data_IF_118879702015
#
_entry.id   IF_118879702015
#
_cell.length_a   1.000
_cell.length_b   1.000
_cell.length_c   1.000
_cell.angle_alpha   90.00
_cell.angle_beta   90.00
_cell.angle_gamma   90.00
#
_symmetry.space_group_name_H-M   'P 1'
#
loop_
_entity.id
_entity.type
_entity.pdbx_description
1 polymer ?
#
# COMPACT_ATOMS: atom_id res chain seq x y z
N UNK A 1 -14.28 -15.73 27.96
CA UNK A 1 -13.83 -14.64 26.95
C UNK A 1 -12.99 -13.64 27.11
N UNK A 2 -11.99 -13.11 26.98
CA UNK A 2 -11.36 -11.38 27.54
C UNK A 2 -11.26 -10.70 26.59
N UNK A 3 -11.46 -9.65 26.91
CA UNK A 3 -12.10 -8.31 25.77
C UNK A 3 -10.66 -7.37 26.42
N UNK A 4 -10.62 -6.47 25.24
CA UNK A 4 -9.29 -5.30 25.56
C UNK A 4 -9.62 -4.17 24.57
N UNK A 5 -10.02 -3.19 24.92
CA UNK A 5 -9.59 -2.01 23.81
C UNK A 5 -9.17 -0.80 24.56
N UNK A 6 -8.47 -0.22 23.84
CA UNK A 6 -7.96 0.87 23.95
C UNK A 6 -8.09 1.89 23.21
N UNK A 7 -7.97 3.03 24.20
CA UNK A 7 -8.53 4.73 23.61
C UNK A 7 -7.19 5.64 23.96
N UNK A 8 -6.58 6.56 22.42
CA UNK A 8 -5.77 7.24 22.80
C UNK A 8 -6.28 8.83 22.42
N UNK A 9 -5.75 9.23 24.07
CA UNK A 9 -6.48 10.95 23.83
C UNK A 9 -5.36 11.69 22.76
N UNK A 10 -6.01 12.67 22.06
CA UNK A 10 -5.53 13.47 21.27
C UNK A 10 -4.89 14.76 22.06
N UNK A 11 -5.53 15.05 23.49
CA UNK A 11 -4.93 16.27 23.99
C UNK A 11 -4.06 15.82 24.93
N UNK A 12 -3.89 14.72 25.64
CA UNK A 12 -3.22 14.36 26.75
C UNK A 12 -2.17 12.99 25.85
N UNK A 13 -1.83 12.71 24.85
CA UNK A 13 -1.24 11.76 24.31
C UNK A 13 -1.24 10.20 24.92
N UNK A 14 -1.93 10.23 26.08
CA UNK A 14 -2.35 8.95 26.94
C UNK A 14 -2.86 8.28 26.55
N UNK A 15 -2.98 7.02 26.75
CA UNK A 15 -3.41 5.76 26.47
C UNK A 15 -5.03 5.41 27.78
N UNK A 16 -5.82 5.53 27.52
CA UNK A 16 -6.81 4.83 28.06
C UNK A 16 -7.61 3.29 28.08
N UNK A 17 -7.31 2.63 28.60
CA UNK A 17 -7.97 1.04 28.80
C UNK A 17 -8.61 0.67 29.53
N UNK A 18 -9.74 -0.11 29.11
CA UNK A 18 -10.50 -0.96 29.46
C UNK A 18 -10.58 -2.04 29.12
N UNK A 19 -10.92 -3.07 30.31
CA UNK A 19 -10.80 -5.22 29.65
C UNK A 19 -11.80 -5.64 30.24
N UNK A 20 -12.20 -6.28 29.62
CA UNK A 20 -13.62 -6.99 30.49
C UNK A 20 -13.56 -8.57 30.61
N UNK A 21 -14.71 -9.88 30.91
CA UNK A 21 -14.89 -11.15 30.71
C UNK A 21 -16.08 -11.37 30.14
N UNK A 22 -16.47 -12.01 29.42
CA UNK A 22 -17.32 -12.05 28.84
C UNK A 22 -17.96 -13.90 28.53
N UNK A 23 -19.15 -14.25 27.93
CA UNK A 23 -19.51 -15.80 28.10
C UNK A 23 -19.39 -16.65 27.07
N UNK A 24 -19.25 -15.32 26.24
CA UNK A 24 -19.17 -15.90 24.52
C UNK A 24 -18.26 -14.82 24.07
N UNK A 25 -17.96 -14.93 22.45
CA UNK A 25 -17.64 -13.86 21.36
C UNK A 25 -18.35 -12.60 21.05
N UNK A 26 -19.75 -12.87 20.94
CA UNK A 26 -20.28 -11.89 20.72
C UNK A 26 -20.83 -11.34 21.54
N UNK A 27 -21.02 -11.47 22.67
CA UNK A 27 -21.11 -10.65 24.10
C UNK A 27 -19.54 -9.93 24.25
N UNK A 28 -18.55 -10.52 24.20
CA UNK A 28 -17.36 -9.68 24.34
C UNK A 28 -17.34 -8.54 23.01
N UNK A 29 -17.25 -8.90 22.13
CA UNK A 29 -17.18 -8.07 20.49
C UNK A 29 -17.80 -7.07 20.71
N UNK A 30 -19.40 -7.44 21.13
CA UNK A 30 -20.43 -5.95 22.08
C UNK A 30 -19.99 -5.28 22.84
N UNK A 31 -19.45 -5.23 23.75
CA UNK A 31 -19.20 -4.86 25.33
C UNK A 31 -17.52 -4.27 25.12
N UNK A 32 -17.18 -4.92 23.90
CA UNK A 32 -15.62 -3.84 23.80
C UNK A 32 -16.04 -2.53 22.46
N UNK A 33 -17.22 -2.85 21.42
CA UNK A 33 -17.20 -1.84 20.57
C UNK A 33 -18.17 -0.32 21.24
N UNK A 34 -18.52 -1.06 22.56
CA UNK A 34 -19.53 -0.18 23.10
C UNK A 34 -18.32 0.60 23.83
N UNK A 35 -17.58 0.11 24.79
CA UNK A 35 -16.49 0.62 25.80
C UNK A 35 -15.51 1.72 24.86
N UNK A 36 -14.97 1.02 23.94
CA UNK A 36 -14.16 1.99 23.07
C UNK A 36 -15.26 2.95 22.39
N UNK A 37 -15.89 2.88 22.31
CA UNK A 37 -17.12 4.23 21.92
C UNK A 37 -16.88 5.08 23.50
N UNK A 38 -17.61 4.80 24.17
CA UNK A 38 -17.45 5.45 25.39
C UNK A 38 -16.15 5.99 25.92
N UNK A 39 -14.76 5.28 25.39
CA UNK A 39 -13.36 5.91 25.70
C UNK A 39 -13.17 7.07 24.75
N UNK A 40 -14.03 6.79 23.40
CA UNK A 40 -13.79 8.18 22.54
C UNK A 40 -14.56 9.25 22.87
N UNK A 41 -15.61 9.60 23.60
CA UNK A 41 -16.60 10.49 24.17
C UNK A 41 -16.40 11.13 25.40
N UNK A 42 -16.45 11.97 25.93
CA UNK A 42 -17.04 12.97 27.45
C UNK A 42 -18.06 12.68 27.18
N UNK A 43 -18.86 12.77 29.16
CA UNK A 43 -20.00 12.59 29.35
C UNK A 43 -21.08 13.45 28.82
N UNK A 44 -20.03 14.63 28.40
CA UNK A 44 -21.60 15.51 27.02
C UNK A 44 -21.41 15.38 25.74
N UNK A 45 -21.24 14.37 25.39
CA UNK A 45 -20.64 13.51 23.86
C UNK A 45 -19.53 13.75 23.57
N UNK A 46 -18.86 15.06 23.95
CA UNK A 46 -17.32 15.74 22.90
C UNK A 46 -16.65 14.35 22.80
N UNK A 47 -15.80 14.52 21.89
CA UNK A 47 -15.26 13.50 21.00
C UNK A 47 -13.55 13.27 21.77
N UNK A 48 -12.75 12.87 21.78
CA UNK A 48 -11.34 12.92 22.93
C UNK A 48 -10.44 12.28 22.00
N UNK A 49 -10.60 11.85 20.90
CA UNK A 49 -9.09 10.75 19.99
C UNK A 49 -9.97 9.86 18.90
N UNK A 50 -9.12 9.94 17.95
CA UNK A 50 -9.75 8.99 16.67
C UNK A 50 -9.67 7.85 16.47
N UNK A 51 -8.41 6.92 17.94
CA UNK A 51 -7.63 5.72 17.31
C UNK A 51 -8.30 4.88 18.51
N UNK A 52 -8.74 3.32 18.03
CA UNK A 52 -9.30 2.74 19.07
C UNK A 52 -8.85 1.22 18.74
N UNK A 53 -7.85 0.76 19.83
CA UNK A 53 -7.35 -0.60 19.30
C UNK A 53 -8.32 -1.76 20.02
N UNK A 54 -8.89 -2.74 19.50
CA UNK A 54 -9.67 -3.95 20.20
C UNK A 54 -8.89 -5.48 19.91
N UNK A 55 -9.22 -5.89 21.16
CA UNK A 55 -8.93 -7.35 21.19
C UNK A 55 -9.33 -8.16 21.71
N UNK A 56 -10.02 -9.40 21.10
CA UNK A 56 -10.84 -10.48 21.36
C UNK A 56 -10.53 -11.81 22.10
N UNK A 57 -10.12 -12.31 23.45
CA UNK A 57 -9.25 -13.71 23.77
C UNK A 57 -7.98 -12.98 23.81
N UNK A 58 -6.85 -14.17 23.66
CA UNK A 58 -4.99 -13.65 23.37
C UNK A 58 -4.62 -13.35 22.11
N UNK A 59 -5.52 -12.90 21.25
CA UNK A 59 -5.25 -12.74 19.62
C UNK A 59 -4.60 -11.67 19.36
N UNK A 60 -4.26 -10.88 18.30
CA UNK A 60 -4.11 -9.83 18.21
C UNK A 60 -4.69 -8.48 18.09
N UNK A 61 -4.26 -7.67 18.00
CA UNK A 61 -4.93 -5.95 18.43
C UNK A 61 -5.32 -5.82 17.14
N UNK A 62 -6.90 -5.04 16.47
CA UNK A 62 -6.95 -4.95 15.88
C UNK A 62 -7.53 -3.29 15.67
N UNK A 63 -6.62 -2.24 15.01
CA UNK A 63 -6.61 -0.63 15.32
C UNK A 63 -8.04 -0.43 14.23
N UNK A 64 -8.21 0.89 14.69
CA UNK A 64 -8.95 1.86 13.68
C UNK A 64 -8.54 3.07 13.52
N UNK A 65 -6.95 3.00 13.09
CA UNK A 65 -6.36 4.43 13.24
C UNK A 65 -6.62 4.76 11.64
N UNK A 66 -7.21 4.38 10.92
CA UNK A 66 -7.19 4.72 9.70
C UNK A 66 -8.76 5.67 8.59
N UNK A 67 -8.50 6.81 9.98
CA UNK A 67 -9.31 7.95 9.88
C UNK A 67 -10.97 7.45 9.65
N UNK A 68 -11.37 6.25 9.63
CA UNK A 68 -13.16 5.88 9.44
C UNK A 68 -13.54 5.88 11.19
N UNK A 69 -13.56 7.38 11.80
CA UNK A 69 -14.24 7.63 12.70
C UNK A 69 -16.06 7.11 12.67
N UNK A 70 -16.32 6.75 11.57
CA UNK A 70 -17.61 6.31 11.13
C UNK A 70 -17.82 5.09 10.94
N UNK A 71 -17.13 3.96 11.24
CA UNK A 71 -17.15 2.80 11.13
C UNK A 71 -18.46 2.35 11.88
N UNK A 72 -19.68 1.68 11.48
CA UNK A 72 -20.64 0.92 11.38
C UNK A 72 -20.26 0.23 12.85
N UNK A 73 -21.01 -0.34 13.79
CA UNK A 73 -20.75 -1.42 14.63
C UNK A 73 -20.58 -3.10 14.15
N UNK A 74 -21.21 -3.06 12.87
CA UNK A 74 -20.69 -4.28 12.34
C UNK A 74 -19.60 -4.61 11.63
N UNK A 75 -19.13 -3.07 10.78
CA UNK A 75 -18.34 -3.57 10.12
C UNK A 75 -16.69 -3.19 10.99
N UNK A 76 -17.15 -2.58 12.74
CA UNK A 76 -16.37 -3.11 13.43
C UNK A 76 -15.75 -4.62 13.98
N UNK A 77 -17.17 -5.74 14.21
CA UNK A 77 -17.12 -6.60 14.69
C UNK A 77 -16.79 -7.26 13.46
N UNK A 78 -16.88 -7.32 12.22
CA UNK A 78 -16.26 -7.69 11.13
C UNK A 78 -14.82 -7.63 11.18
N UNK A 79 -14.33 -6.63 11.16
CA UNK A 79 -12.62 -6.28 11.71
C UNK A 79 -12.27 -7.53 12.42
N UNK A 80 -13.19 -7.32 13.85
CA UNK A 80 -12.70 -8.10 15.10
C UNK A 80 -12.76 -9.43 14.55
N UNK A 81 -13.36 -10.06 14.53
CA UNK A 81 -14.13 -11.41 13.89
C UNK A 81 -13.21 -11.71 13.15
N UNK A 82 -12.76 -11.02 11.63
CA UNK A 82 -11.68 -11.44 10.80
C UNK A 82 -10.22 -11.58 11.48
N UNK A 83 -10.20 -11.01 12.66
CA UNK A 83 -8.66 -10.98 13.56
C UNK A 83 -8.93 -12.21 13.51
N UNK A 84 -9.77 -12.49 15.10
CA UNK A 84 -10.20 -13.79 15.88
C UNK A 84 -9.95 -15.02 15.01
N UNK A 85 -10.49 -15.05 13.92
CA UNK A 85 -10.61 -16.09 13.23
C UNK A 85 -9.03 -16.27 12.38
N UNK A 86 -8.76 -15.25 11.71
CA UNK A 86 -6.78 -15.60 11.92
C UNK A 86 -6.02 -16.42 12.30
N UNK A 87 -6.41 -15.45 13.80
CA UNK A 87 -5.32 -15.81 15.14
C UNK A 87 -5.60 -17.15 15.84
N UNK A 88 -6.87 -17.53 15.17
CA UNK A 88 -7.54 -18.83 15.51
C UNK A 88 -7.39 -19.86 14.33
N UNK A 89 -6.52 -19.67 13.14
CA UNK A 89 -6.22 -20.42 12.14
C UNK A 89 -7.34 -21.03 11.41
N UNK A 90 -8.89 -20.34 11.76
CA UNK A 90 -10.41 -20.60 11.17
C UNK A 90 -10.30 -20.39 9.88
N UNK A 91 -9.63 -19.31 9.45
CA UNK A 91 -9.57 -18.70 8.17
C UNK A 91 -8.39 -18.45 7.64
N UNK A 92 -8.12 -18.81 6.49
CA UNK A 92 -6.83 -18.77 5.44
C UNK A 92 -7.52 -17.41 4.81
N UNK A 93 -6.95 -16.28 4.76
CA UNK A 93 -7.35 -15.08 4.14
C UNK A 93 -7.98 -15.77 2.76
N UNK A 94 -9.34 -15.01 2.00
CA UNK A 94 -9.28 -14.87 0.76
C UNK A 94 -8.13 -14.03 0.16
N UNK A 95 -7.37 -14.14 -0.65
CA UNK A 95 -6.39 -13.54 -0.94
C UNK A 95 -6.66 -12.40 -1.65
N UNK A 96 -5.82 -11.17 -0.97
CA UNK A 96 -6.13 -9.96 -1.09
C UNK A 96 -6.56 -9.58 -2.63
N UNK A 97 -7.70 -9.39 -3.11
CA UNK A 97 -7.91 -9.60 -4.64
C UNK A 97 -7.71 -7.94 -4.90
N UNK A 98 -6.68 -7.95 -5.99
CA UNK A 98 -6.26 -6.17 -6.13
C UNK A 98 -7.73 -5.69 -6.62
N UNK A 99 -7.36 -4.50 -6.64
CA UNK A 99 -8.73 -3.29 -6.40
C UNK A 99 -9.21 -3.33 -7.44
N UNK A 100 -8.05 -3.49 -8.77
CA UNK A 100 -8.26 -3.22 -10.01
C UNK A 100 -8.78 -4.52 -10.57
N UNK A 101 -9.98 -4.47 -11.50
CA UNK A 101 -10.35 -5.54 -12.03
C UNK A 101 -9.69 -6.19 -13.17
N UNK A 102 -8.67 -4.73 -13.73
CA UNK A 102 -7.89 -5.26 -14.50
C UNK A 102 -6.83 -6.41 -15.23
N UNK A 103 -6.75 -7.05 -16.31
CA UNK A 103 -5.95 -7.51 -17.03
C UNK A 103 -4.78 -8.02 -17.08
N UNK A 104 -4.26 -8.47 -16.46
CA UNK A 104 -2.65 -8.64 -16.97
C UNK A 104 -2.69 -8.64 -18.31
N UNK A 105 -1.44 -8.25 -19.25
CA UNK A 105 -1.10 -8.09 -20.67
C UNK A 105 -0.07 -7.40 -20.89
N UNK A 106 0.15 -6.74 -21.89
CA UNK A 106 2.17 -6.50 -21.97
C UNK A 106 1.88 -4.87 -22.03
N UNK A 107 3.16 -4.96 -21.01
CA UNK A 107 3.72 -3.91 -20.36
C UNK A 107 4.38 -3.12 -21.89
N UNK A 108 5.09 -3.84 -22.86
CA UNK A 108 5.57 -2.99 -24.14
C UNK A 108 4.33 -2.46 -24.90
N UNK A 109 2.97 -2.57 -25.20
CA UNK A 109 1.63 -2.07 -25.87
C UNK A 109 0.98 -0.91 -24.52
N UNK A 110 1.19 -1.19 -23.36
CA UNK A 110 0.72 -0.25 -22.67
C UNK A 110 1.77 1.18 -23.08
N UNK A 111 2.73 0.81 -22.55
CA UNK A 111 3.55 1.92 -22.71
C UNK A 111 3.49 2.52 -23.81
N UNK A 112 3.77 1.85 -25.07
CA UNK A 112 3.32 2.48 -26.80
C UNK A 112 2.32 3.32 -26.52
N UNK A 113 1.17 3.05 -25.89
CA UNK A 113 0.20 4.19 -26.14
C UNK A 113 -0.23 5.21 -25.13
N UNK A 114 0.73 4.84 -23.95
CA UNK A 114 0.91 6.26 -22.88
C UNK A 114 2.26 7.04 -23.28
N UNK A 115 2.95 6.35 -24.23
CA UNK A 115 4.42 7.11 -24.96
C UNK A 115 3.72 7.99 -26.14
N UNK A 116 3.01 7.56 -27.01
CA UNK A 116 2.29 8.13 -27.76
C UNK A 116 1.08 9.17 -27.41
N UNK A 117 0.72 8.70 -26.23
CA UNK A 117 -0.27 10.31 -25.60
C UNK A 117 0.28 11.23 -25.57
N UNK A 118 1.46 10.83 -24.17
CA UNK A 118 2.73 12.16 -24.02
C UNK A 118 3.09 12.70 -25.04
N UNK A 119 3.64 12.41 -26.12
CA UNK A 119 4.45 13.02 -27.29
C UNK A 119 3.17 13.52 -27.95
N UNK A 120 1.99 13.50 -28.22
CA UNK A 120 0.95 14.22 -28.89
C UNK A 120 0.43 15.58 -27.74
N UNK A 121 0.24 15.37 -26.40
CA UNK A 121 -0.19 16.42 -25.42
C UNK A 121 0.83 17.18 -25.00
N UNK A 122 1.98 16.71 -24.70
CA UNK A 122 2.64 17.47 -23.74
C UNK A 122 3.63 18.45 -24.76
N UNK A 123 4.09 19.23 -24.30
CA UNK A 123 5.11 20.62 -25.05
C UNK A 123 6.78 19.92 -25.32
N UNK A 124 7.08 18.94 -23.94
CA UNK A 124 8.66 18.02 -24.32
C UNK A 124 8.06 16.92 -23.70
N UNK A 125 8.61 16.14 -23.96
CA UNK A 125 9.35 14.73 -23.31
C UNK A 125 10.33 14.17 -23.71
N UNK A 126 10.99 13.82 -22.88
CA UNK A 126 12.38 12.60 -23.16
C UNK A 126 11.97 11.18 -22.57
N UNK A 127 11.67 10.11 -23.38
CA UNK A 127 11.68 8.88 -23.08
C UNK A 127 12.58 8.11 -23.68
N UNK A 128 13.48 7.51 -22.51
CA UNK A 128 14.64 6.63 -22.73
C UNK A 128 14.37 5.56 -21.92
N UNK A 129 14.62 4.24 -21.65
CA UNK A 129 15.12 3.34 -20.98
C UNK A 129 16.41 2.95 -20.90
N UNK A 130 16.53 1.86 -19.98
CA UNK A 130 17.85 1.59 -18.91
C UNK A 130 18.60 0.75 -20.53
N UNK A 131 19.68 0.79 -19.92
CA UNK A 131 20.34 -0.54 -20.91
C UNK A 131 20.23 -2.09 -20.24
N UNK A 132 20.09 -2.89 -20.58
CA UNK A 132 20.29 -4.15 -20.25
C UNK A 132 21.51 -4.32 -18.90
N UNK A 133 22.68 -3.76 -19.13
CA UNK A 133 23.25 -3.65 -18.45
C UNK A 133 23.08 -3.19 -16.87
N UNK A 134 22.39 -1.88 -17.25
CA UNK A 134 22.25 -1.15 -15.98
C UNK A 134 20.65 -1.70 -15.25
N UNK A 135 20.42 -2.68 -15.92
CA UNK A 135 18.97 -3.33 -15.10
C UNK A 135 19.61 -4.70 -14.36
N UNK A 136 20.62 -5.44 -15.27
CA UNK A 136 21.26 -6.49 -14.67
C UNK A 136 21.82 -6.33 -13.55
N UNK A 137 22.64 -4.72 -13.41
CA UNK A 137 23.60 -4.59 -12.10
C UNK A 137 22.49 -4.17 -11.23
N UNK A 138 21.45 -3.45 -11.27
CA UNK A 138 20.36 -3.14 -10.52
C UNK A 138 19.46 -4.61 -9.36
N UNK A 139 19.37 -5.94 -10.52
CA UNK A 139 18.75 -6.76 -9.90
C UNK A 139 19.67 -7.60 -9.46
N UNK A 140 21.12 -7.72 -9.54
CA UNK A 140 21.99 -8.34 -8.73
C UNK A 140 22.19 -7.16 -7.47
N UNK A 141 22.00 -5.98 -7.07
CA UNK A 141 22.21 -5.34 -6.23
C UNK A 141 21.04 -5.60 -5.31
N UNK A 142 20.01 -6.14 -5.75
CA UNK A 142 18.31 -5.97 -5.31
C UNK A 142 18.49 -7.57 -4.82
N UNK A 143 19.46 -8.61 -5.22
CA UNK A 143 18.97 -10.06 -5.32
C UNK A 143 18.43 -10.63 -6.06
N UNK A 144 18.22 -10.07 -7.00
CA UNK A 144 17.90 -10.65 -8.51
C UNK A 144 17.00 -11.57 -9.07
N UNK A 145 16.10 -11.07 -8.50
CA UNK A 145 14.35 -11.17 -8.69
C UNK A 145 13.16 -10.47 -9.26
N UNK A 146 13.70 -9.74 -10.39
CA UNK A 146 12.86 -8.74 -10.65
C UNK A 146 11.47 -9.39 -11.74
N UNK A 147 10.44 -9.08 -11.22
CA UNK A 147 9.16 -9.83 -11.93
C UNK A 147 9.38 -9.07 -13.59
N UNK A 148 9.33 -10.02 -14.89
CA UNK A 148 9.67 -9.73 -16.18
C UNK A 148 9.44 -8.54 -16.86
N UNK A 149 7.78 -8.28 -16.23
CA UNK A 149 7.01 -7.09 -16.42
C UNK A 149 7.70 -5.81 -15.80
N UNK A 150 8.40 -5.88 -14.84
CA UNK A 150 9.56 -4.54 -14.22
C UNK A 150 10.56 -4.36 -15.35
N UNK A 151 11.50 -5.42 -15.69
CA UNK A 151 12.76 -5.60 -16.52
C UNK A 151 12.29 -4.76 -18.03
N UNK A 152 11.36 -5.11 -18.42
CA UNK A 152 10.49 -4.71 -20.04
C UNK A 152 9.86 -3.17 -19.60
N UNK A 153 9.30 -2.84 -18.51
CA UNK A 153 9.18 -1.09 -17.79
C UNK A 153 10.31 -0.75 -18.27
N UNK A 154 11.42 -0.83 -17.68
CA UNK A 154 12.49 0.12 -17.22
C UNK A 154 13.42 -0.09 -18.20
N UNK A 155 12.89 -0.95 -19.46
CA UNK A 155 13.89 -0.95 -20.54
C UNK A 155 13.24 -0.04 -21.64
N UNK A 156 12.10 0.31 -21.62
CA UNK A 156 11.04 1.38 -21.94
C UNK A 156 11.16 2.56 -21.53
N UNK A 157 10.77 2.86 -20.23
CA UNK A 157 11.47 3.98 -19.53
C UNK A 157 12.19 3.96 -18.14
N UNK A 158 13.20 4.86 -18.13
CA UNK A 158 14.31 5.12 -17.03
C UNK A 158 13.95 5.86 -16.40
N UNK A 159 12.93 6.94 -15.90
CA UNK A 159 12.56 8.08 -15.14
C UNK A 159 12.74 8.70 -16.32
N UNK A 160 12.14 10.00 -15.73
CA UNK A 160 12.08 11.65 -16.29
C UNK A 160 13.55 12.20 -15.92
N UNK A 161 13.83 12.81 -17.21
CA UNK A 161 14.95 14.06 -16.67
C UNK A 161 14.55 15.38 -15.91
N UNK A 162 15.45 15.90 -15.38
CA UNK A 162 14.71 17.10 -14.65
C UNK A 162 13.80 18.27 -15.65
N UNK A 163 14.86 18.37 -16.34
CA UNK A 163 14.71 19.44 -17.58
C UNK A 163 13.07 19.20 -17.94
N UNK A 164 12.62 17.73 -18.18
CA UNK A 164 11.56 17.73 -19.19
C UNK A 164 10.48 16.34 -18.04
N UNK A 165 10.80 17.05 -16.94
CA UNK A 165 10.14 16.19 -15.89
C UNK A 165 8.68 15.92 -15.84
N UNK A 166 8.09 14.92 -16.31
CA UNK A 166 6.81 14.45 -16.55
C UNK A 166 6.27 13.64 -14.57
N UNK A 167 5.11 14.25 -13.93
CA UNK A 167 4.17 13.83 -13.05
C UNK A 167 2.99 12.16 -13.63
N UNK A 168 3.95 11.04 -14.10
CA UNK A 168 2.90 10.27 -15.11
C UNK A 168 2.30 9.75 -13.84
N UNK A 169 2.66 9.12 -12.74
CA UNK A 169 1.64 8.94 -11.43
C UNK A 169 0.78 10.15 -10.66
N UNK A 170 0.10 10.08 -10.14
CA UNK A 170 -0.99 10.76 -9.65
C UNK A 170 0.47 10.65 -8.04
N UNK A 171 0.74 11.95 -7.19
CA UNK A 171 1.52 11.54 -6.01
C UNK A 171 2.79 11.36 -6.00
N UNK A 172 3.53 10.62 -7.45
CA UNK A 172 4.89 9.72 -7.36
C UNK A 172 5.59 10.32 -8.43
N UNK A 173 7.16 10.28 -7.87
CA UNK A 173 7.93 10.63 -9.30
C UNK A 173 7.86 9.18 -9.83
N UNK A 174 7.68 8.90 -11.11
CA UNK A 174 8.61 7.39 -11.84
C UNK A 174 10.66 7.57 -11.33
N UNK A 175 10.53 6.27 -11.39
CA UNK A 175 12.37 6.42 -10.91
C UNK A 175 12.57 5.84 -12.02
N UNK A 176 13.88 6.23 -12.01
CA UNK A 176 15.21 5.37 -12.80
C UNK A 176 15.22 4.05 -12.06
N UNK A 177 16.14 3.40 -12.39
CA UNK A 177 16.92 2.22 -12.18
C UNK A 177 17.61 2.54 -11.14
N UNK A 178 18.50 3.35 -10.82
CA UNK A 178 19.35 3.80 -9.91
C UNK A 178 18.73 3.90 -8.83
N UNK A 179 17.77 4.89 -8.85
CA UNK A 179 16.87 5.70 -7.88
C UNK A 179 16.25 4.51 -7.06
N UNK A 180 15.65 3.35 -8.22
CA UNK A 180 14.80 1.87 -7.79
C UNK A 180 15.50 1.33 -6.31
N UNK A 181 16.91 0.94 -6.88
CA UNK A 181 17.56 0.44 -6.01
C UNK A 181 18.30 1.22 -4.85
N UNK A 182 18.44 2.74 -4.80
CA UNK A 182 18.71 3.53 -3.44
C UNK A 182 17.58 3.86 -3.05
N UNK A 183 16.36 3.83 -3.06
CA UNK A 183 15.14 3.83 -2.12
C UNK A 183 14.98 2.53 -1.76
N UNK A 184 14.74 1.18 -2.49
CA UNK A 184 14.76 0.28 -1.60
C UNK A 184 15.61 -0.05 -0.45
N UNK A 185 16.69 0.54 -1.08
CA UNK A 185 17.95 0.53 0.11
C UNK A 185 17.88 0.96 1.65
N UNK A 186 17.32 2.18 1.59
CA UNK A 186 16.67 3.11 2.27
C UNK A 186 15.55 2.96 3.28
N UNK A 187 14.50 1.74 2.50
CA UNK A 187 13.37 1.55 3.15
C UNK A 187 13.53 0.24 4.17
N UNK A 188 14.84 -0.61 3.37
CA UNK A 188 15.31 -1.56 3.85
C UNK A 188 15.63 -1.26 4.99
N UNK A 189 16.86 -0.15 5.20
CA UNK A 189 17.34 0.20 6.06
C UNK A 189 16.54 0.62 7.56
N UNK A 190 15.57 1.83 7.23
CA UNK A 190 14.66 2.19 8.33
C UNK A 190 13.33 1.74 8.64
N UNK A 191 12.98 0.53 8.03
CA UNK A 191 12.31 -0.61 8.19
C UNK A 191 12.61 -1.70 8.99
N UNK A 192 14.05 -1.96 9.13
CA UNK A 192 15.14 -2.53 9.78
C UNK A 192 15.98 -2.48 10.98
N UNK A 193 15.46 -1.01 11.56
CA UNK A 193 15.84 -0.17 12.60
C UNK A 193 14.28 -0.17 13.59
N UNK A 194 13.62 0.09 12.77
CA UNK A 194 11.82 -0.13 13.61
C UNK A 194 11.51 -1.91 14.02
N UNK A 195 11.72 -2.45 12.88
CA UNK A 195 11.43 -3.65 13.49
C UNK A 195 12.69 -4.11 14.54
N UNK A 196 13.47 -3.81 14.60
CA UNK A 196 14.71 -4.37 15.72
C UNK A 196 14.01 -3.71 16.88
N UNK A 197 13.86 -2.25 16.77
CA UNK A 197 13.50 -1.84 18.05
C UNK A 197 12.22 -1.82 18.81
N UNK A 198 11.16 -2.79 17.60
CA UNK A 198 9.90 -2.82 18.38
C UNK A 198 9.68 -4.38 18.72
N UNK A 199 11.13 -4.96 18.07
CA UNK A 199 11.24 -6.67 18.78
C UNK A 199 10.43 -7.69 17.49
N UNK A 200 10.10 -7.15 16.67
CA UNK A 200 9.43 -7.90 15.90
C UNK A 200 10.19 -8.93 14.72
N UNK A 201 9.80 -10.24 14.69
CA UNK A 201 10.39 -11.25 14.07
C UNK A 201 10.50 -10.88 12.60
N UNK A 202 11.15 -11.72 11.94
CA UNK A 202 10.85 -11.34 10.30
C UNK A 202 10.07 -12.07 10.01
N UNK A 203 9.25 -11.56 8.99
CA UNK A 203 8.15 -12.18 8.03
C UNK A 203 9.25 -13.11 6.90
N UNK A 204 8.59 -14.12 7.15
CA UNK A 204 9.50 -15.44 6.16
C UNK A 204 8.57 -15.81 5.71
N UNK A 205 8.40 -16.06 4.32
CA UNK A 205 7.54 -17.22 3.48
C UNK A 205 5.71 -17.01 3.65
N UNK A 206 5.66 -15.23 3.64
CA UNK A 206 4.44 -14.79 3.34
C UNK A 206 4.14 -14.90 1.28
N UNK A 207 3.24 -14.88 0.82
CA UNK A 207 2.89 -14.71 -0.62
C UNK A 207 2.74 -13.53 -1.25
N UNK A 208 2.84 -13.35 -2.03
CA UNK A 208 2.69 -11.69 -2.81
C UNK A 208 1.15 -11.39 -2.61
N UNK A 209 1.02 -10.19 -2.30
CA UNK A 209 -0.19 -9.33 -1.89
C UNK A 209 -0.51 -9.90 -0.65
N UNK A 210 0.13 -10.45 0.51
CA UNK A 210 -0.39 -10.48 1.52
C UNK A 210 0.23 -9.73 2.40
N UNK A 211 -0.48 -8.52 3.26
CA UNK A 211 0.22 -7.42 3.97
C UNK A 211 1.08 -8.09 5.31
N UNK A 212 1.89 -7.47 5.20
CA UNK A 212 3.35 -7.48 6.14
C UNK A 212 3.44 -6.86 7.22
N UNK A 213 2.92 -5.61 7.06
CA UNK A 213 3.56 -4.37 8.04
C UNK A 213 4.96 -3.81 7.98
N UNK A 214 5.75 -4.11 7.27
CA UNK A 214 7.41 -4.01 7.08
C UNK A 214 7.70 -3.86 5.44
N UNK A 215 8.91 -3.06 5.40
CA UNK A 215 9.44 -3.61 4.17
C UNK A 215 10.86 -4.83 3.90
N UNK A 216 9.61 -5.50 2.68
CA UNK A 216 10.57 -6.41 2.59
C UNK A 216 11.36 -6.39 1.48
N UNK A 217 12.62 -7.10 1.33
CA UNK A 217 13.54 -7.39 0.26
C UNK A 217 12.78 -7.28 -1.15
N UNK A 218 11.70 -8.17 -1.09
CA UNK A 218 10.87 -8.24 -2.63
C UNK A 218 9.76 -7.32 -2.63
N UNK A 219 9.86 -6.47 -1.65
CA UNK A 219 9.40 -5.09 -2.56
C UNK A 219 10.24 -4.21 -2.70
N UNK A 220 9.96 -3.97 -4.80
CA UNK A 220 10.93 -3.33 -5.60
C UNK A 220 9.72 -2.25 -6.40
N UNK A 221 10.49 -1.02 -5.79
CA UNK A 221 9.71 0.28 -5.67
C UNK A 221 10.35 0.70 -7.36
N UNK A 222 8.98 1.51 -7.81
CA UNK A 222 9.44 2.02 -8.87
C UNK A 222 8.37 3.32 -9.07
N UNK A 223 8.17 3.57 -8.47
CA UNK A 223 7.78 5.10 -8.60
C UNK A 223 7.72 5.18 -6.82
N UNK A 224 7.61 6.81 -6.21
CA UNK A 224 7.78 7.08 -4.62
C UNK A 224 7.66 9.12 -4.82
N UNK A 225 7.62 9.18 -3.60
CA UNK A 225 7.42 10.48 -3.01
C UNK A 225 7.28 10.04 -1.57
N UNK A 226 8.48 11.44 -1.03
CA UNK A 226 8.39 11.21 0.76
C UNK A 226 8.13 9.97 1.79
N UNK A 227 8.80 8.92 1.44
CA UNK A 227 7.98 7.45 1.90
C UNK A 227 6.70 6.96 1.79
N UNK A 228 6.12 7.24 0.17
CA UNK A 228 5.00 6.67 -0.20
C UNK A 228 5.80 6.18 -1.29
N UNK A 229 5.40 4.69 -1.67
CA UNK A 229 5.91 4.25 -2.76
C UNK A 229 5.22 3.64 -3.87
N UNK A 230 5.26 2.90 -4.87
CA UNK A 230 4.44 2.25 -5.69
C UNK A 230 5.78 1.20 -5.95
N UNK A 231 5.56 -0.08 -5.54
CA UNK A 231 6.70 -0.92 -5.71
C UNK A 231 5.66 -2.29 -6.36
N UNK A 232 6.64 -3.00 -7.08
CA UNK A 232 5.77 -4.56 -7.50
C UNK A 232 6.40 -5.68 -6.51
N UNK A 233 5.58 -6.33 -6.01
CA UNK A 233 5.64 -7.29 -5.03
C UNK A 233 6.29 -8.77 -5.93
N UNK A 234 7.47 -8.69 -5.46
CA UNK A 234 8.00 -9.91 -5.86
C UNK A 234 8.11 -11.13 -5.65
N UNK A 235 7.70 -11.39 -4.14
CA UNK A 235 7.18 -12.61 -3.76
C UNK A 235 6.83 -13.46 -4.65
N UNK A 236 6.61 -15.07 -3.81
CA UNK A 236 6.14 -16.02 -4.63
C UNK A 236 4.49 -15.97 -4.35
N UNK A 237 3.93 -16.36 -5.19
CA UNK A 237 2.68 -16.94 -4.73
C UNK A 237 1.50 -16.20 -6.36
N UNK A 238 0.45 -16.25 -6.16
CA UNK A 238 -0.78 -15.99 -7.19
C UNK A 238 -0.52 -14.87 -7.80
N UNK A 239 -0.24 -14.01 -6.54
CA UNK A 239 -0.04 -12.16 -7.11
C UNK A 239 1.24 -11.66 -7.03
N UNK A 240 2.34 -12.35 -7.55
CA UNK A 240 3.71 -12.52 -7.81
C UNK A 240 3.79 -11.54 -9.31
N UNK A 241 4.66 -10.27 -9.07
CA UNK A 241 4.35 -9.17 -9.62
C UNK A 241 2.80 -8.37 -9.59
N UNK A 242 2.37 -8.33 -8.51
CA UNK A 242 1.25 -7.25 -8.13
C UNK A 242 1.74 -5.60 -8.18
N UNK A 243 1.15 -4.55 -7.69
CA UNK A 243 1.36 -3.61 -7.74
C UNK A 243 0.48 -2.95 -6.26
N UNK A 244 1.47 -2.80 -5.31
CA UNK A 244 0.86 -2.24 -4.23
C UNK A 244 1.51 -1.09 -3.82
N UNK A 245 0.80 -0.28 -3.05
CA UNK A 245 1.38 1.22 -2.29
C UNK A 245 1.87 1.33 -1.23
N UNK A 246 2.97 1.31 -0.75
CA UNK A 246 3.74 1.46 0.60
C UNK A 246 3.35 2.54 1.06
N UNK A 247 2.91 2.65 2.44
CA UNK A 247 3.44 4.13 2.89
C UNK A 247 3.54 4.31 4.46
N UNK A 248 4.69 5.16 4.29
CA UNK A 248 5.11 5.40 5.46
C UNK A 248 4.79 4.98 7.19
N UNK A 249 3.23 5.16 7.30
CA UNK A 249 2.89 5.21 8.62
C UNK A 249 2.16 3.70 8.60
N UNK A 250 1.45 3.19 7.56
CA UNK A 250 0.24 1.94 6.99
C UNK A 250 1.18 0.95 6.98
N UNK A 251 2.38 0.82 6.06
CA UNK A 251 3.17 0.47 5.30
C UNK A 251 2.58 -0.21 3.97
N UNK A 252 2.27 -1.60 3.68
CA UNK A 252 1.36 -2.38 2.57
C UNK A 252 0.09 -2.72 2.95
N UNK A 253 -0.63 -2.10 4.14
CA UNK A 253 -1.68 -1.94 4.79
C UNK A 253 -3.02 -2.06 3.47
N UNK A 254 -2.56 -1.04 2.63
CA UNK A 254 -3.73 -0.97 1.54
C UNK A 254 -3.68 -2.70 0.66
N UNK A 255 -2.82 -3.14 0.74
CA UNK A 255 -2.89 -4.58 0.28
C UNK A 255 -2.69 -4.43 -1.68
N UNK A 256 -2.84 -4.94 -2.70
CA UNK A 256 -2.59 -4.52 -3.97
C UNK A 256 -3.70 -3.81 -4.67
N UNK A 257 -3.19 -2.77 -5.47
CA UNK A 257 -4.25 -1.95 -5.94
C UNK A 257 -4.35 -2.61 -7.69
N UNK A 258 -3.43 -3.69 -8.04
CA UNK A 258 -3.27 -4.10 -9.68
C UNK A 258 -2.57 -5.04 -9.47
N UNK A 259 -3.23 -6.11 -10.30
CA UNK A 259 -2.93 -7.99 -10.54
C UNK A 259 -1.19 -7.69 -11.08
N UNK A 260 -0.64 -6.67 -11.79
CA UNK A 260 0.42 -6.77 -12.54
C UNK A 260 0.58 -5.81 -12.85
N UNK A 261 1.69 -5.01 -13.16
CA UNK A 261 2.34 -3.86 -13.86
C UNK A 261 1.80 -3.26 -15.05
N UNK A 262 1.35 -4.38 -15.97
CA UNK A 262 0.71 -4.07 -17.28
C UNK A 262 -0.95 -3.84 -17.33
N UNK A 263 -1.69 -4.30 -15.57
CA UNK A 263 -2.79 -4.10 -15.66
C UNK A 263 -2.73 -2.23 -14.82
N UNK A 264 -2.12 -1.86 -13.94
CA UNK A 264 -1.91 -0.33 -13.77
C UNK A 264 -1.37 0.48 -14.85
N UNK A 265 -0.42 -0.17 -15.96
CA UNK A 265 -0.52 0.18 -17.04
C UNK A 265 -1.71 0.92 -18.26
N UNK A 266 -2.27 -0.35 -18.16
CA UNK A 266 -3.92 -0.21 -18.82
C UNK A 266 -4.55 0.59 -18.06
N UNK A 267 -4.79 1.04 -17.12
CA UNK A 267 -5.80 1.63 -16.43
C UNK A 267 -5.44 2.79 -16.55
N UNK A 268 -3.87 3.22 -16.57
CA UNK A 268 -3.12 4.28 -16.89
C UNK A 268 -3.90 4.98 -18.49
N UNK A 269 -3.35 3.82 -19.33
CA UNK A 269 -3.59 4.69 -20.75
C UNK A 269 -4.70 4.53 -21.24
N UNK A 270 -5.88 4.10 -20.23
CA UNK A 270 -7.22 4.00 -20.88
C UNK A 270 -7.70 5.30 -19.75
N UNK A 271 -6.98 6.03 -18.77
CA UNK A 271 -7.23 7.63 -17.93
C UNK A 271 -6.82 8.41 -19.22
N UNK A 272 -5.48 8.33 -19.22
CA UNK A 272 -4.69 9.42 -20.33
C UNK A 272 -5.47 9.19 -21.53
N UNK A 273 -6.18 8.58 -22.38
CA UNK A 273 -7.04 8.59 -23.82
C UNK A 273 -8.25 8.62 -24.02
N UNK A 274 -9.35 8.91 -22.45
CA UNK A 274 -10.77 8.69 -22.49
C UNK A 274 -10.71 9.81 -21.15
N UNK A 275 -9.97 10.57 -20.21
CA UNK A 275 -10.03 11.13 -19.19
C UNK A 275 -10.65 10.88 -17.96
N UNK A 276 -10.55 9.48 -17.99
CA UNK A 276 -11.14 8.46 -17.14
C UNK A 276 -10.23 8.83 -15.33
N UNK A 277 -11.02 8.58 -14.58
CA UNK A 277 -10.33 8.87 -13.21
C UNK A 277 -8.84 7.24 -13.49
N UNK A 278 -7.87 8.02 -12.90
CA UNK A 278 -7.01 6.63 -12.41
C UNK A 278 -6.34 6.67 -11.20
N UNK A 279 -6.31 5.77 -10.30
CA UNK A 279 -6.64 6.22 -9.21
C UNK A 279 -7.01 7.24 -8.35
N UNK A 280 -8.14 7.11 -8.30
CA UNK A 280 -8.85 8.36 -7.97
C UNK A 280 -8.85 10.12 -8.28
N UNK A 281 -7.89 9.51 -9.00
CA UNK A 281 -7.23 10.98 -9.36
C UNK A 281 -7.80 11.53 -11.11
N UNK A 282 -7.94 12.53 -11.23
CA UNK A 282 -8.47 13.17 -12.71
C UNK A 282 -7.28 13.61 -13.43
N UNK A 283 -6.81 13.74 -14.97
CA UNK A 283 -5.46 14.28 -15.30
C UNK A 283 -5.81 15.71 -16.13
N UNK A 284 -5.12 16.77 -16.17
CA UNK A 284 -5.34 17.60 -17.38
C UNK A 284 -3.79 18.19 -18.13
N UNK A 285 -4.11 18.55 -19.30
CA UNK A 285 -2.84 19.21 -19.76
C UNK A 285 -3.12 20.94 -19.52
N UNK A 286 -1.96 21.04 -18.63
CA UNK A 286 -2.12 22.98 -18.30
C UNK A 286 -0.46 23.28 -18.84
N UNK A 287 -0.52 24.14 -19.14
CA UNK A 287 1.00 24.95 -19.88
C UNK A 287 1.75 23.68 -20.81
N UNK A 288 1.14 22.82 -20.86
CA UNK A 288 2.00 21.42 -22.04
C UNK A 288 2.53 20.56 -20.93
N UNK A 289 2.21 20.52 -19.70
CA UNK A 289 2.78 19.20 -18.81
C UNK A 289 0.99 18.52 -17.97
N UNK A 290 1.37 17.49 -17.86
CA UNK A 290 0.80 16.51 -16.99
C UNK A 290 0.39 17.09 -15.75
N UNK A 291 -0.72 17.12 -15.64
CA UNK A 291 -1.26 17.57 -13.85
C UNK A 291 -2.33 16.64 -12.98
N UNK A 292 -2.33 16.22 -12.15
CA UNK A 292 -3.27 15.42 -11.43
C UNK A 292 -4.36 16.40 -10.41
N UNK A 293 -5.40 16.39 -10.58
CA UNK A 293 -6.56 16.51 -9.53
C UNK A 293 -7.27 15.65 -8.47
#
# INVERSE_FOLDING_TARGET
MKWFVSARSAETISSTIRTGESVDWDTAATQAIQSGRELTHADDGTRLGPARNYRIGDGEVVSTADGSSTASDDDLRRRIQQQTEYDAGVVSPAPHQPASPTQSGSVAEQWDRISQWLRGNLASVSIAGATDEQIQDAMRSTGGLWPEELTSFFRLVNGFPRENWVSIFPMHELFDVDRTVSERQLELDIWGEIDAEMGAEPQVGTAAGEYVGTYLPEFIPFAGADGYLLFVDARWGPLHGCVTEFQKVDADSAGPKWPSLSAMLTDLADSLENGTVFDGHTHSVVDGQLRWE
#
